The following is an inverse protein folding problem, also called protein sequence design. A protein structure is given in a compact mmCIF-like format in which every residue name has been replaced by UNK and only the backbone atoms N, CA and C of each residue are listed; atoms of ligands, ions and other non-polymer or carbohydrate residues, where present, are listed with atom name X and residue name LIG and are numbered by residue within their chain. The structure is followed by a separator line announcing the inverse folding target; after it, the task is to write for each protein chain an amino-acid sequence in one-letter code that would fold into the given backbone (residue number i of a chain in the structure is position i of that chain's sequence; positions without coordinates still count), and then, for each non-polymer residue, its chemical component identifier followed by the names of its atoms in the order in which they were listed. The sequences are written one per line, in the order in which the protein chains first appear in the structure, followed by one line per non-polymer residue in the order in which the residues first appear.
data_IF_602337013956
#
_entry.id   IF_602337013956
#
_cell.length_a   1.000
_cell.length_b   1.000
_cell.length_c   1.000
_cell.angle_alpha   90.00
_cell.angle_beta   90.00
_cell.angle_gamma   90.00
#
_symmetry.space_group_name_H-M   'P 1'
#
loop_
_entity.id
_entity.type
_entity.pdbx_description
1 polymer ?
#
# COMPACT_ATOMS: atom_id res chain seq x y z
N UNK A 1 1.79 4.34 -25.71
CA UNK A 1 3.25 5.27 -26.03
C UNK A 1 2.70 6.60 -25.91
N UNK A 2 2.66 7.07 -27.20
CA UNK A 2 2.29 8.41 -27.55
C UNK A 2 1.25 9.22 -26.63
N UNK A 3 0.19 8.58 -26.03
CA UNK A 3 -0.70 9.27 -25.39
C UNK A 3 -0.03 9.32 -24.02
N UNK A 4 0.88 8.79 -23.50
CA UNK A 4 1.03 8.90 -21.88
C UNK A 4 1.98 9.87 -21.69
N UNK A 5 2.52 9.74 -22.80
CA UNK A 5 4.04 11.09 -23.33
C UNK A 5 3.10 12.18 -23.11
N UNK A 6 2.26 12.40 -24.29
CA UNK A 6 1.58 13.79 -24.32
C UNK A 6 0.81 14.21 -22.77
N UNK A 7 0.24 13.53 -22.26
CA UNK A 7 -0.14 13.24 -20.71
C UNK A 7 0.69 13.72 -19.95
N UNK A 8 1.63 13.61 -19.77
CA UNK A 8 2.43 13.46 -18.21
C UNK A 8 3.37 14.97 -18.79
N UNK A 9 3.62 15.45 -20.48
CA UNK A 9 3.82 16.86 -20.70
C UNK A 9 2.81 17.65 -20.03
N UNK A 10 1.10 17.77 -20.51
CA UNK A 10 0.38 19.00 -20.25
C UNK A 10 0.28 18.59 -18.60
N UNK A 11 0.64 17.70 -17.93
CA UNK A 11 0.78 17.93 -16.61
C UNK A 11 1.83 18.73 -15.75
N UNK A 12 3.28 18.55 -16.49
CA UNK A 12 4.47 19.02 -16.02
C UNK A 12 4.08 20.57 -16.52
N UNK A 13 3.42 21.07 -17.76
CA UNK A 13 3.23 22.83 -18.45
C UNK A 13 2.02 22.81 -17.69
N UNK A 14 1.03 22.00 -17.12
CA UNK A 14 0.45 22.90 -15.94
C UNK A 14 0.97 23.29 -14.68
N UNK A 15 1.87 22.50 -14.18
CA UNK A 15 2.74 22.64 -13.13
C UNK A 15 3.52 23.95 -13.05
N UNK A 16 4.32 23.82 -13.83
CA UNK A 16 5.20 25.13 -13.79
C UNK A 16 4.08 26.86 -14.49
N UNK A 17 2.97 26.03 -15.17
CA UNK A 17 2.51 27.39 -14.95
C UNK A 17 1.29 27.74 -14.45
N UNK A 18 1.51 26.82 -13.31
CA UNK A 18 -0.11 26.88 -11.58
C UNK A 18 -0.99 27.14 -12.33
N UNK A 19 -1.27 26.62 -13.58
CA UNK A 19 -2.56 26.46 -13.76
C UNK A 19 -3.40 24.86 -13.21
N UNK A 20 -4.88 24.84 -13.34
CA UNK A 20 -5.53 23.87 -13.53
C UNK A 20 -5.18 23.01 -14.74
N UNK A 21 -5.26 21.73 -14.84
CA UNK A 21 -5.37 20.73 -15.85
C UNK A 21 -6.89 20.69 -16.44
N UNK A 22 -6.64 20.73 -17.67
CA UNK A 22 -8.05 20.64 -18.06
C UNK A 22 -9.14 19.50 -18.26
N UNK A 23 -10.12 20.09 -17.83
CA UNK A 23 -11.18 18.47 -17.24
C UNK A 23 -11.19 17.32 -18.12
N UNK A 24 -11.07 17.13 -19.07
CA UNK A 24 -10.95 15.92 -20.10
C UNK A 24 -9.42 15.36 -19.64
N UNK A 25 -8.29 16.04 -19.53
CA UNK A 25 -7.08 15.81 -18.92
C UNK A 25 -7.18 15.22 -17.48
N UNK A 26 -7.33 15.51 -17.18
CA UNK A 26 -8.27 15.50 -14.79
C UNK A 26 -8.44 14.40 -14.36
N UNK A 27 -9.57 14.10 -15.84
CA UNK A 27 -10.53 12.48 -15.78
C UNK A 27 -9.59 11.83 -16.00
N UNK A 28 -8.69 11.61 -17.49
CA UNK A 28 -8.15 10.74 -17.31
C UNK A 28 -7.24 10.58 -16.57
N UNK A 29 -6.45 11.60 -16.27
CA UNK A 29 -5.35 11.12 -15.06
C UNK A 29 -6.02 10.31 -13.96
N UNK A 30 -6.85 10.90 -13.50
CA UNK A 30 -7.29 10.17 -12.02
C UNK A 30 -8.03 8.89 -12.48
N UNK A 31 -8.41 8.57 -13.32
CA UNK A 31 -8.75 7.58 -13.98
C UNK A 31 -7.37 6.33 -14.14
N UNK A 32 -6.38 6.76 -14.49
CA UNK A 32 -4.84 5.74 -14.79
C UNK A 32 -4.47 5.92 -13.12
N UNK A 33 -4.24 7.03 -11.99
CA UNK A 33 -4.71 6.70 -10.63
C UNK A 33 -4.79 5.53 -9.96
N UNK A 34 -6.71 5.55 -10.84
CA UNK A 34 -7.66 4.83 -9.82
C UNK A 34 -7.11 2.98 -10.31
N UNK A 35 -6.82 2.94 -11.52
CA UNK A 35 -6.26 1.92 -12.40
C UNK A 35 -4.76 1.37 -11.70
N UNK A 36 -3.90 2.28 -11.09
CA UNK A 36 -2.74 2.21 -10.26
C UNK A 36 -3.01 1.55 -9.59
N UNK A 37 -3.66 2.36 -8.63
CA UNK A 37 -3.93 2.12 -6.90
C UNK A 37 -4.47 0.77 -7.06
N UNK A 38 -5.33 -0.07 -7.90
CA UNK A 38 -5.77 -1.62 -8.48
C UNK A 38 -4.49 -2.39 -9.00
N UNK A 39 -3.90 -1.92 -9.66
CA UNK A 39 -2.79 -2.90 -9.92
C UNK A 39 -2.02 -2.74 -9.22
N UNK A 40 -0.78 -2.01 -8.62
CA UNK A 40 0.30 -1.74 -8.23
C UNK A 40 1.57 -1.72 -9.02
N UNK A 41 2.73 -1.42 -8.11
CA UNK A 41 3.81 -1.14 -8.77
C UNK A 41 4.58 -2.16 -9.33
N UNK A 42 4.51 -3.45 -8.55
CA UNK A 42 4.60 -4.71 -9.03
C UNK A 42 5.20 -5.44 -10.22
N UNK A 43 6.07 -5.34 -10.98
CA UNK A 43 6.49 -5.79 -12.37
C UNK A 43 5.52 -6.82 -12.84
N UNK A 44 5.18 -7.91 -12.21
CA UNK A 44 4.48 -8.91 -12.87
C UNK A 44 3.49 -9.03 -13.09
N UNK A 45 2.70 -7.87 -11.64
CA UNK A 45 1.15 -7.60 -11.90
C UNK A 45 1.03 -6.68 -12.82
N UNK A 46 1.89 -5.80 -13.35
CA UNK A 46 1.48 -5.04 -14.20
C UNK A 46 1.91 -5.36 -15.45
N UNK A 47 2.76 -6.40 -15.52
CA UNK A 47 2.81 -7.02 -16.74
C UNK A 47 1.31 -8.00 -17.40
N UNK A 48 0.91 -8.50 -16.67
CA UNK A 48 -0.12 -9.37 -16.40
C UNK A 48 -1.54 -8.93 -16.58
N UNK A 49 -1.19 -7.64 -16.30
CA UNK A 49 -2.30 -6.44 -16.49
C UNK A 49 -2.56 -5.80 -18.08
N UNK A 50 -1.01 -6.07 -18.31
CA UNK A 50 -1.01 -4.90 -19.86
C UNK A 50 -1.12 -5.75 -20.90
N UNK A 51 -0.81 -7.11 -20.68
CA UNK A 51 -1.03 -8.25 -21.81
C UNK A 51 -2.04 -8.76 -21.84
N UNK A 52 -3.19 -9.08 -20.48
CA UNK A 52 -4.35 -9.62 -20.35
C UNK A 52 -5.32 -8.14 -21.04
N UNK A 53 -5.27 -7.36 -20.58
CA UNK A 53 -5.95 -6.33 -20.67
C UNK A 53 -7.22 -6.30 -19.48
N UNK A 54 -7.29 -7.36 -18.57
CA UNK A 54 -7.53 -7.19 -17.34
C UNK A 54 -7.41 -7.24 -16.07
N UNK A 55 -8.29 -7.20 -15.22
CA UNK A 55 -7.82 -7.16 -13.73
C UNK A 55 -7.66 -8.93 -13.10
N UNK A 56 -8.27 -9.82 -13.95
CA UNK A 56 -8.14 -11.30 -13.10
C UNK A 56 -7.01 -11.89 -13.23
N UNK A 57 -6.01 -11.85 -13.98
CA UNK A 57 -4.78 -12.06 -13.98
C UNK A 57 -3.72 -11.76 -13.66
N UNK A 58 -3.80 -9.82 -12.85
CA UNK A 58 -3.12 -9.11 -12.43
C UNK A 58 -3.53 -9.48 -10.74
N UNK A 59 -4.82 -9.95 -10.36
CA UNK A 59 -5.29 -10.36 -9.43
C UNK A 59 -4.66 -11.50 -8.96
N UNK A 60 -4.25 -12.49 -10.34
CA UNK A 60 -4.20 -14.00 -9.52
C UNK A 60 -2.50 -13.86 -9.23
N UNK A 61 -1.54 -13.26 -10.22
CA UNK A 61 -0.62 -13.06 -9.75
C UNK A 61 0.14 -12.07 -8.37
N UNK A 62 -0.72 -11.20 -8.07
CA UNK A 62 -0.71 -10.52 -6.95
C UNK A 62 -1.03 -11.05 -5.64
N UNK A 63 -1.76 -12.47 -5.69
CA UNK A 63 -2.41 -13.09 -4.74
C UNK A 63 -0.87 -14.36 -4.44
N UNK A 64 -0.63 -14.81 -5.55
CA UNK A 64 0.74 -15.22 -5.60
C UNK A 64 2.31 -14.70 -5.10
N UNK A 65 1.82 -13.56 -5.51
CA UNK A 65 3.12 -12.63 -5.19
C UNK A 65 2.61 -12.63 -3.10
N UNK A 66 1.44 -11.89 -2.45
CA UNK A 66 1.38 -12.35 -1.54
C UNK A 66 1.81 -14.01 -0.76
N UNK A 67 1.29 -14.99 -1.25
CA UNK A 67 1.95 -16.26 -0.94
C UNK A 67 3.15 -16.22 -0.47
N UNK A 68 3.78 -15.56 -1.64
CA UNK A 68 5.80 -15.96 -1.50
C UNK A 68 6.46 -15.45 -0.72
N UNK A 69 5.51 -14.21 -0.30
CA UNK A 69 5.77 -13.39 1.04
C UNK A 69 5.63 -14.31 2.82
N UNK A 70 4.35 -14.68 2.18
CA UNK A 70 3.93 -15.27 3.73
C UNK A 70 5.22 -16.64 4.08
N UNK A 71 5.75 -17.43 2.87
CA UNK A 71 6.89 -18.34 2.65
C UNK A 71 8.13 -17.62 3.16
N UNK A 72 8.33 -16.45 2.36
CA UNK A 72 9.73 -15.74 2.25
C UNK A 72 9.68 -15.48 4.46
N UNK A 73 8.78 -14.71 4.67
CA UNK A 73 8.74 -14.60 6.23
C UNK A 73 8.28 -15.84 6.94
N UNK A 74 7.87 -17.01 6.85
CA UNK A 74 8.02 -18.31 7.35
C UNK A 74 9.89 -18.64 6.89
N UNK A 75 10.22 -19.02 6.22
CA UNK A 75 11.50 -19.18 6.02
C UNK A 75 12.96 -18.26 6.36
N UNK A 76 12.26 -17.10 6.27
CA UNK A 76 13.67 -15.90 6.86
C UNK A 76 13.49 -15.05 7.47
N UNK A 77 12.27 -15.48 8.55
CA UNK A 77 11.81 -14.65 9.88
C UNK A 77 12.88 -15.12 10.90
N UNK A 78 13.03 -16.13 10.95
CA UNK A 78 13.43 -16.65 12.27
C UNK A 78 13.27 -17.12 13.65
N UNK A 79 13.02 -16.57 14.38
CA UNK A 79 12.42 -16.37 16.02
C UNK A 79 11.41 -15.86 15.49
N UNK A 80 10.93 -14.70 14.81
CA UNK A 80 10.55 -13.57 14.86
C UNK A 80 9.32 -14.02 13.95
N UNK A 81 9.35 -15.12 13.13
CA UNK A 81 8.17 -15.28 11.70
C UNK A 81 7.08 -15.50 12.29
N UNK A 82 6.72 -16.36 13.13
CA UNK A 82 5.20 -15.77 13.74
C UNK A 82 4.73 -14.69 13.91
N UNK A 83 5.69 -14.06 14.53
CA UNK A 83 4.94 -12.73 14.83
C UNK A 83 5.39 -11.66 13.60
N UNK A 84 6.17 -11.77 12.34
CA UNK A 84 6.00 -11.36 11.38
C UNK A 84 4.56 -11.15 10.26
N UNK A 85 4.51 -12.60 10.72
CA UNK A 85 2.99 -13.04 10.07
C UNK A 85 1.97 -12.31 10.60
N UNK A 86 1.91 -12.49 11.59
CA UNK A 86 0.57 -12.16 12.74
C UNK A 86 1.01 -10.13 12.11
N UNK A 87 1.93 -9.41 12.41
CA UNK A 87 1.80 -8.17 12.16
C UNK A 87 1.54 -7.54 10.93
N UNK A 88 2.06 -8.80 9.41
CA UNK A 88 1.87 -8.61 8.06
C UNK A 88 0.47 -8.59 8.02
N UNK A 89 -0.36 -10.01 8.32
CA UNK A 89 -1.78 -10.15 8.16
C UNK A 89 -2.93 -9.26 9.11
N UNK A 90 -2.42 -8.47 9.85
CA UNK A 90 -3.46 -7.30 10.65
C UNK A 90 -3.23 -6.17 9.89
N UNK A 91 -2.12 -5.97 8.98
CA UNK A 91 -1.92 -4.14 8.70
C UNK A 91 -3.05 -3.62 7.84
N UNK A 92 -3.89 -4.50 7.16
CA UNK A 92 -5.24 -4.37 6.19
C UNK A 92 -5.84 -3.75 7.70
N UNK A 93 -6.33 -4.52 8.58
CA UNK A 93 -7.25 -4.48 9.73
C UNK A 93 -7.57 -2.82 10.58
N UNK A 94 -5.74 -2.80 10.60
CA UNK A 94 -5.50 -0.95 11.41
C UNK A 94 -5.86 -0.42 10.29
N UNK A 95 -5.20 -0.35 9.73
CA UNK A 95 -5.20 0.80 8.05
C UNK A 95 -7.28 1.28 8.11
N UNK A 96 -7.92 0.09 8.26
CA UNK A 96 -9.02 0.45 8.06
C UNK A 96 -10.07 0.95 9.31
N UNK A 97 -8.71 0.90 10.41
CA UNK A 97 -9.62 1.94 11.91
C UNK A 97 -9.56 2.84 11.76
N UNK A 98 -10.29 4.25 12.96
CA UNK A 98 -10.55 5.24 12.84
C UNK A 98 -9.20 5.74 12.92
N UNK A 99 -8.13 4.99 14.13
CA UNK A 99 -7.09 5.92 14.20
C UNK A 99 -6.09 5.62 13.55
N UNK A 100 -6.22 4.58 12.51
CA UNK A 100 -4.97 4.12 11.62
C UNK A 100 -3.67 3.78 12.06
N UNK A 101 -3.44 4.47 13.39
CA UNK A 101 -2.21 3.65 14.40
C UNK A 101 -2.23 2.36 14.95
N UNK A 102 -1.08 1.60 14.77
CA UNK A 102 -0.77 -0.01 14.54
C UNK A 102 -0.98 -0.23 16.07
N UNK A 103 -1.70 -1.28 16.46
CA UNK A 103 -1.96 -1.62 18.12
C UNK A 103 -1.56 -2.66 18.52
N UNK A 104 -0.78 -3.12 19.03
CA UNK A 104 -0.06 -4.77 19.41
C UNK A 104 -1.18 -5.02 19.71
N UNK A 105 -1.65 -4.77 21.35
CA UNK A 105 -3.07 -5.35 22.09
C UNK A 105 -4.00 -6.33 21.03
N UNK A 106 -4.12 -5.78 20.09
CA UNK A 106 -4.90 -6.99 18.55
C UNK A 106 -4.12 -8.23 17.88
N UNK A 107 -3.07 -8.24 18.45
CA UNK A 107 -2.27 -9.26 17.88
C UNK A 107 -2.29 -10.36 18.81
N UNK A 108 -3.10 -10.02 20.48
CA UNK A 108 -3.24 -11.01 21.24
C UNK A 108 -3.14 -10.19 22.41
N UNK A 109 -3.52 -11.19 23.52
CA UNK A 109 -3.75 -10.43 25.37
C UNK A 109 -2.29 -10.09 25.60
N UNK A 110 -2.14 -8.90 26.16
CA UNK A 110 -0.71 -8.73 26.70
C UNK A 110 0.34 -8.32 25.49
N UNK A 111 -0.13 -8.72 24.75
CA UNK A 111 1.12 -8.01 23.02
C UNK A 111 1.27 -6.79 23.40
N UNK A 112 2.67 -6.83 23.27
CA UNK A 112 3.46 -4.92 23.28
C UNK A 112 4.52 -5.22 22.53
N UNK A 113 4.98 -3.62 22.11
CA UNK A 113 5.90 -3.62 20.79
C UNK A 113 7.34 -4.23 21.14
N UNK A 114 7.70 -4.12 21.65
CA UNK A 114 8.84 -4.61 22.66
C UNK A 114 8.93 -6.20 22.20
N UNK A 115 7.59 -7.07 21.91
CA UNK A 115 8.04 -8.24 21.56
C UNK A 115 7.94 -8.20 20.12
N UNK A 116 8.03 -7.51 19.26
CA UNK A 116 7.76 -7.52 17.64
C UNK A 116 8.70 -6.68 17.13
N UNK A 117 9.71 -6.11 17.84
CA UNK A 117 10.90 -5.12 17.01
C UNK A 117 11.62 -6.07 16.16
N UNK A 118 11.75 -7.21 16.35
CA UNK A 118 12.67 -8.02 15.24
C UNK A 118 12.25 -8.62 14.35
N UNK A 119 10.74 -8.47 14.58
CA UNK A 119 9.87 -9.13 13.37
C UNK A 119 9.64 -7.07 12.49
N UNK A 120 9.44 -6.34 12.82
CA UNK A 120 9.17 -4.88 12.56
C UNK A 120 10.43 -4.49 11.99
N UNK A 121 11.82 -4.78 12.46
CA UNK A 121 12.96 -4.63 11.44
C UNK A 121 12.76 -5.32 10.35
N UNK A 122 12.82 -7.06 11.04
CA UNK A 122 13.04 -7.81 9.29
C UNK A 122 12.08 -7.59 8.41
N UNK A 123 10.41 -6.83 8.96
CA UNK A 123 9.85 -6.79 7.69
C UNK A 123 9.93 -5.54 6.87
N UNK A 124 10.38 -4.56 7.59
CA UNK A 124 10.97 -2.87 7.46
C UNK A 124 12.01 -2.92 6.65
N UNK A 125 13.63 -4.10 6.59
CA UNK A 125 14.72 -4.02 5.73
C UNK A 125 14.35 -5.18 4.50
N UNK A 126 13.31 -5.88 4.64
CA UNK A 126 12.98 -6.87 3.82
C UNK A 126 12.20 -5.88 2.51
N UNK A 127 11.50 -4.69 2.69
CA UNK A 127 10.28 -3.69 2.17
C UNK A 127 9.16 -4.23 1.99
N UNK A 128 9.01 -5.17 2.59
CA UNK A 128 7.30 -5.87 2.81
C UNK A 128 7.06 -4.35 3.30
N UNK A 129 6.65 -4.39 4.29
CA UNK A 129 6.14 -3.09 4.81
C UNK A 129 7.03 -1.69 5.29
N UNK A 130 6.52 -0.78 4.82
CA UNK A 130 6.62 0.70 5.18
C UNK A 130 6.26 1.04 6.98
N UNK A 131 7.02 1.29 7.32
CA UNK A 131 7.28 1.90 8.81
C UNK A 131 7.05 3.44 8.83
N UNK A 132 6.01 3.88 9.17
CA UNK A 132 6.00 5.65 9.42
C UNK A 132 5.32 5.40 10.97
N UNK A 133 6.88 6.16 11.48
CA UNK A 133 6.64 6.64 12.92
C UNK A 133 6.42 8.27 13.01
N UNK A 134 5.70 8.15 14.31
CA UNK A 134 4.78 9.68 14.24
C UNK A 134 6.34 10.37 14.69
N UNK A 135 6.36 11.58 13.95
CA UNK A 135 7.43 12.92 14.43
C UNK A 135 6.70 14.25 15.20
N UNK A 136 7.15 14.32 16.75
CA UNK A 136 6.10 15.37 17.82
C UNK A 136 6.77 16.84 17.40
N UNK A 137 8.08 16.92 16.62
CA UNK A 137 8.22 18.14 16.55
C UNK A 137 9.47 17.88 15.43
N UNK A 138 8.93 18.48 14.05
CA UNK A 138 9.77 18.24 12.59
C UNK A 138 11.11 19.79 12.92
N UNK A 139 10.81 20.30 13.97
CA UNK A 139 12.12 21.51 13.99
C UNK A 139 13.37 21.65 14.76
N UNK A 140 12.78 20.06 15.80
CA UNK A 140 13.81 19.88 16.36
C UNK A 140 15.07 18.61 15.96
N UNK A 141 14.43 18.30 14.63
CA UNK A 141 15.64 17.21 13.94
C UNK A 141 14.73 16.30 14.40
N UNK A 142 15.14 15.31 12.83
CA UNK A 142 14.01 14.01 12.93
C UNK A 142 13.85 12.91 14.41
N UNK A 143 15.52 12.61 14.40
CA UNK A 143 16.12 11.72 15.17
C UNK A 143 15.35 11.78 16.87
N UNK A 144 15.37 12.85 17.26
CA UNK A 144 15.46 13.87 18.24
C UNK A 144 13.73 13.69 19.26
N UNK A 145 13.17 13.93 17.90
CA UNK A 145 11.50 14.04 17.98
C UNK A 145 10.62 12.94 17.48
N UNK A 146 10.46 11.38 17.31
CA UNK A 146 10.70 10.39 17.10
C UNK A 146 9.87 9.80 18.08
N UNK A 147 8.66 9.18 17.55
CA UNK A 147 7.87 8.68 19.01
C UNK A 147 7.59 7.48 18.38
N UNK A 148 8.66 6.43 18.80
CA UNK A 148 8.25 5.42 18.46
C UNK A 148 7.40 3.82 18.65
N UNK A 149 6.32 4.64 19.95
CA UNK A 149 5.31 4.36 20.41
C UNK A 149 4.14 4.37 19.73
N UNK A 150 4.07 5.01 18.89
CA UNK A 150 3.26 5.43 17.48
C UNK A 150 3.46 5.69 15.91
N UNK A 151 3.19 4.23 15.73
CA UNK A 151 3.52 3.78 14.16
C UNK A 151 2.05 3.54 13.22
N UNK A 152 2.14 3.70 11.85
CA UNK A 152 1.53 3.15 11.24
C UNK A 152 2.57 2.20 10.19
N UNK A 153 1.55 0.92 9.67
CA UNK A 153 2.56 0.25 9.19
C UNK A 153 1.67 -0.01 8.01
N UNK A 154 2.46 0.28 6.58
CA UNK A 154 1.79 0.38 5.42
C UNK A 154 2.76 -1.15 4.17
N UNK A 155 1.52 -1.87 3.84
CA UNK A 155 2.61 -2.34 2.67
C UNK A 155 3.70 -1.81 1.20
N UNK A 156 4.52 -2.27 1.18
CA UNK A 156 5.37 -2.03 -0.14
C UNK A 156 4.98 -1.38 -1.38
N UNK A 157 3.67 -2.31 -1.59
CA UNK A 157 3.33 -1.98 -2.79
C UNK A 157 1.54 -1.95 -2.70
N UNK A 158 0.90 -1.14 -3.22
CA UNK A 158 -0.23 -0.64 -2.87
C UNK A 158 -1.68 -1.77 -3.51
N UNK A 159 -0.93 -2.38 -5.31
CA UNK A 159 -1.73 -3.14 -5.48
C UNK A 159 -1.87 -4.41 -4.67
N UNK A 160 -0.84 -5.01 -4.29
CA UNK A 160 -0.08 -6.06 -3.25
C UNK A 160 -1.43 -5.63 -1.61
N UNK A 161 -1.36 -4.58 -1.35
CA UNK A 161 -2.56 -4.20 -0.53
C UNK A 161 -3.94 -4.14 -0.73
N UNK A 162 -4.23 -3.99 -1.67
CA UNK A 162 -5.54 -4.15 -2.06
C UNK A 162 -5.85 -5.83 -1.90
N UNK A 163 -5.42 -6.27 -2.60
CA UNK A 163 -5.36 -7.74 -2.93
C UNK A 163 -5.21 -8.58 -1.71
N UNK A 164 -4.46 -8.29 -0.84
CA UNK A 164 -4.47 -8.70 1.04
C UNK A 164 -5.67 -8.37 1.64
N UNK A 165 -6.09 -6.63 1.67
CA UNK A 165 -6.91 -6.36 1.99
C UNK A 165 -8.57 -6.84 2.00
N UNK A 166 -8.51 -7.43 0.67
CA UNK A 166 -10.04 -7.81 -0.09
C UNK A 166 -9.84 -9.52 -0.54
N UNK A 167 -9.11 -10.31 0.65
CA UNK A 167 -8.69 -11.55 0.36
C UNK A 167 -9.51 -12.34 -0.02
N UNK A 168 -11.21 -12.47 0.11
CA UNK A 168 -12.01 -13.36 -0.45
C UNK A 168 -12.72 -13.23 -1.93
N UNK A 169 -12.17 -14.00 -2.92
CA UNK A 169 -12.86 -14.35 -4.26
C UNK A 169 -13.16 -13.36 -4.89
N UNK A 170 -14.70 -13.35 -5.02
CA UNK A 170 -15.44 -12.69 -6.14
C UNK A 170 -15.82 -11.05 -5.44
N UNK A 171 -15.96 -11.12 -4.10
CA UNK A 171 -15.44 -9.68 -3.70
C UNK A 171 -14.76 -8.65 -4.19
N UNK A 172 -13.14 -9.64 -3.93
CA UNK A 172 -12.21 -8.60 -4.57
C UNK A 172 -12.02 -8.47 -5.66
N UNK A 173 -12.82 -8.47 -7.05
CA UNK A 173 -12.64 -8.71 -7.93
C UNK A 173 -13.83 -7.37 -8.62
N UNK A 174 -15.16 -7.49 -7.71
CA UNK A 174 -16.18 -6.87 -7.17
C UNK A 174 -15.39 -5.06 -6.89
N UNK A 175 -14.60 -5.25 -5.63
CA UNK A 175 -14.24 -4.20 -5.16
C UNK A 175 -13.12 -3.22 -6.01
N UNK A 176 -12.38 -4.30 -6.93
CA UNK A 176 -11.47 -3.53 -8.15
C UNK A 176 -12.21 -2.98 -9.13
N UNK A 177 -13.26 -3.24 -9.45
CA UNK A 177 -14.24 -2.68 -10.52
C UNK A 177 -15.13 -1.36 -9.90
N UNK A 178 -15.37 -1.45 -9.14
CA UNK A 178 -15.96 -0.64 -7.92
C UNK A 178 -14.65 0.60 -7.78
N UNK A 179 -13.82 0.49 -7.60
CA UNK A 179 -12.55 1.57 -7.47
C UNK A 179 -12.13 1.95 -8.61
N UNK A 180 -12.03 1.22 -10.08
CA UNK A 180 -11.69 1.75 -11.19
C UNK A 180 -12.79 2.71 -11.50
N UNK A 181 -14.06 2.28 -10.90
CA UNK A 181 -15.43 3.18 -11.64
C UNK A 181 -15.70 4.20 -10.52
N UNK A 182 -14.91 4.66 -9.75
CA UNK A 182 -14.62 5.46 -8.77
C UNK A 182 -16.46 5.02 -8.16
N UNK A 183 -17.02 4.26 -7.70
CA UNK A 183 -18.12 3.55 -6.82
C UNK A 183 -17.56 3.35 -5.61
N UNK A 184 -16.59 2.69 -5.02
CA UNK A 184 -16.12 2.64 -3.55
C UNK A 184 -15.72 4.19 -3.03
N UNK A 185 -16.57 4.79 -2.36
CA UNK A 185 -16.31 5.30 -1.40
C UNK A 185 -15.42 4.57 0.26
N UNK A 186 -16.07 3.66 0.18
CA UNK A 186 -15.55 2.44 1.54
C UNK A 186 -14.37 2.29 1.22
N UNK A 187 -13.13 2.63 2.15
CA UNK A 187 -12.02 2.27 2.43
C UNK A 187 -10.90 2.80 1.46
N UNK A 188 -11.60 3.66 0.49
CA UNK A 188 -10.37 4.27 -0.31
C UNK A 188 -9.24 5.40 0.33
N UNK A 189 -9.91 5.54 1.77
CA UNK A 189 -8.64 6.40 2.19
C UNK A 189 -7.63 5.69 2.87
N UNK A 190 -7.67 4.27 2.82
CA UNK A 190 -6.15 3.69 3.84
C UNK A 190 -5.51 3.38 2.53
N UNK A 191 -6.22 3.10 1.43
CA UNK A 191 -5.48 2.73 0.06
C UNK A 191 -4.41 3.99 -0.60
N UNK A 192 -5.39 5.07 -0.43
CA UNK A 192 -4.64 6.42 -1.07
C UNK A 192 -3.62 6.37 0.17
N UNK A 193 -3.30 6.35 1.83
CA UNK A 193 -2.36 6.51 2.73
C UNK A 193 -1.13 5.72 2.11
N UNK A 194 -1.62 4.18 1.67
CA UNK A 194 -0.87 3.02 1.19
C UNK A 194 -0.25 3.86 0.11
N UNK A 195 -0.62 4.16 -0.62
CA UNK A 195 -0.04 4.72 -1.97
C UNK A 195 0.77 5.92 -1.82
N UNK A 196 0.48 6.95 -0.64
CA UNK A 196 1.62 7.94 -0.44
C UNK A 196 2.48 7.52 0.52
N UNK A 197 2.44 6.61 0.77
CA UNK A 197 3.66 6.07 1.79
C UNK A 197 4.25 5.02 0.79
N UNK A 198 4.20 4.57 0.03
CA UNK A 198 4.97 3.71 -1.24
C UNK A 198 5.51 4.77 -2.40
N UNK A 199 4.95 6.07 -2.90
CA UNK A 199 5.90 7.11 -3.40
C UNK A 199 6.68 7.98 -2.73
N UNK A 200 6.61 7.98 -0.91
CA UNK A 200 7.23 8.74 -0.49
C UNK A 200 9.16 7.90 0.47
N UNK A 201 8.42 6.76 0.17
CA UNK A 201 9.57 5.67 -0.01
C UNK A 201 10.72 5.45 -0.93
N UNK A 202 10.19 5.69 -2.21
CA UNK A 202 10.69 5.08 -3.71
C UNK A 202 11.45 6.19 -3.55
#
# INVERSE_FOLDING_TARGET
AVKREALADEIRSCRERMAPLPNPIHKLANRMLDEYLVVGGMPQAVTAFVEDGTFVQCERTKRRILSLYREDIQKFGGEDARRALAVFDEIPGQLSGASKKFKFGSLGKGSRREYYEGALSWLEDSHIVNICRRCNDPNVGYRLSVDETAMKLYLGDTGLFVSHAFSDGEESLEVQKALQFGRVSVNKGMIVENYVSQQLKA
#
